data_IF_992563314888
#
_entry.id   IF_992563314888
#
_cell.length_a   1.000
_cell.length_b   1.000
_cell.length_c   1.000
_cell.angle_alpha   90.00
_cell.angle_beta   90.00
_cell.angle_gamma   90.00
#
_symmetry.space_group_name_H-M   'P 1'
#
loop_
_entity.id
_entity.type
_entity.pdbx_description
1 polymer ?
#
# COMPACT_ATOMS: atom_id res chain seq x y z
N UNK A 1 -10.69 3.33 -29.48
CA UNK A 1 -10.38 2.41 -29.56
C UNK A 1 -8.92 2.00 -29.41
N UNK A 2 -7.84 2.21 -28.35
CA UNK A 2 -6.86 2.10 -28.10
C UNK A 2 -5.92 1.15 -27.24
N UNK A 3 -5.25 0.02 -28.58
CA UNK A 3 -4.69 -0.66 -28.21
C UNK A 3 -3.81 -0.74 -26.94
N UNK A 4 -3.38 -0.07 -26.56
CA UNK A 4 -2.41 0.27 -25.38
C UNK A 4 -2.40 -0.50 -24.51
N UNK A 5 -2.51 -1.48 -23.95
CA UNK A 5 -2.04 -1.94 -22.59
C UNK A 5 -2.81 -3.82 -22.98
N UNK A 6 -2.15 -4.36 -23.61
CA UNK A 6 -2.03 -5.79 -23.74
C UNK A 6 -0.41 -6.20 -22.76
N UNK A 7 -0.69 -7.54 -21.94
CA UNK A 7 0.51 -7.87 -21.41
C UNK A 7 1.75 -8.10 -22.45
N UNK A 8 2.90 -7.53 -22.28
CA UNK A 8 3.99 -7.55 -23.40
C UNK A 8 4.32 -9.32 -23.54
N UNK A 9 4.41 -9.68 -25.01
CA UNK A 9 3.67 -11.07 -25.42
C UNK A 9 5.14 -11.28 -25.17
N UNK A 10 5.16 -12.85 -24.48
CA UNK A 10 6.53 -13.43 -24.17
C UNK A 10 7.51 -13.42 -25.20
N UNK A 11 7.49 -13.62 -26.33
CA UNK A 11 8.74 -13.17 -27.60
C UNK A 11 9.17 -11.91 -27.84
N UNK A 12 8.32 -10.75 -26.90
CA UNK A 12 8.94 -9.54 -26.60
C UNK A 12 9.81 -9.08 -25.50
N UNK A 13 9.03 -10.22 -24.45
CA UNK A 13 10.10 -10.09 -23.11
C UNK A 13 11.49 -10.65 -23.30
N UNK A 14 11.68 -11.41 -24.18
CA UNK A 14 13.10 -11.94 -24.64
C UNK A 14 13.68 -10.83 -25.08
N UNK A 15 13.29 -9.71 -25.94
CA UNK A 15 14.07 -8.56 -26.84
C UNK A 15 14.31 -7.70 -26.29
N UNK A 16 13.18 -7.00 -25.17
CA UNK A 16 13.33 -6.87 -24.08
C UNK A 16 14.43 -6.85 -23.49
N UNK A 17 14.52 -8.10 -22.33
CA UNK A 17 15.63 -8.33 -21.81
C UNK A 17 16.63 -8.20 -22.25
N UNK A 18 16.86 -8.43 -24.03
CA UNK A 18 18.40 -8.62 -24.27
C UNK A 18 19.04 -7.57 -24.96
N UNK A 19 17.75 -6.21 -25.18
CA UNK A 19 17.75 -4.79 -25.31
C UNK A 19 18.26 -4.17 -23.94
N UNK A 20 18.49 -4.35 -22.64
CA UNK A 20 18.31 -3.85 -21.67
C UNK A 20 19.15 -4.62 -20.96
N UNK A 21 19.82 -5.61 -21.44
CA UNK A 21 21.05 -6.21 -20.47
C UNK A 21 22.26 -5.81 -21.65
N UNK A 22 22.62 -5.13 -21.56
CA UNK A 22 23.74 -5.15 -22.37
C UNK A 22 25.24 -5.46 -21.41
N UNK A 23 24.67 -6.08 -20.47
CA UNK A 23 25.49 -6.49 -19.09
C UNK A 23 25.85 -8.08 -20.19
N UNK A 24 26.72 -8.25 -20.02
CA UNK A 24 28.37 -9.67 -19.96
C UNK A 24 27.13 -10.56 -19.18
N UNK A 25 26.64 -12.19 -19.49
CA UNK A 25 26.23 -12.74 -19.18
C UNK A 25 26.76 -13.99 -18.20
N UNK A 26 28.66 -13.52 -18.59
CA UNK A 26 29.53 -14.09 -18.08
C UNK A 26 29.87 -13.10 -16.86
N UNK A 27 29.15 -11.98 -16.54
CA UNK A 27 29.80 -10.91 -15.63
C UNK A 27 28.37 -11.07 -14.68
N UNK A 28 27.19 -10.82 -15.13
CA UNK A 28 25.60 -10.63 -14.27
C UNK A 28 24.99 -11.59 -14.48
N UNK A 29 23.84 -11.71 -12.96
CA UNK A 29 23.15 -12.52 -13.29
C UNK A 29 21.62 -12.47 -12.97
N UNK A 30 20.80 -12.36 -13.86
CA UNK A 30 19.66 -12.18 -13.75
C UNK A 30 18.64 -12.72 -12.50
N UNK A 31 18.14 -12.65 -11.66
CA UNK A 31 17.36 -13.23 -10.91
C UNK A 31 15.92 -13.06 -10.85
N UNK A 32 15.26 -14.07 -11.76
CA UNK A 32 13.48 -14.08 -12.37
C UNK A 32 12.66 -13.75 -11.30
N UNK A 33 11.87 -13.12 -11.76
CA UNK A 33 10.54 -12.54 -10.67
C UNK A 33 9.85 -14.26 -10.06
N UNK A 34 9.97 -14.71 -10.95
CA UNK A 34 9.38 -16.54 -9.96
C UNK A 34 10.66 -17.54 -9.55
N UNK A 35 11.49 -16.39 -8.97
CA UNK A 35 12.51 -17.43 -8.57
C UNK A 35 12.19 -17.85 -7.09
N UNK A 36 11.74 -19.12 -6.48
CA UNK A 36 11.29 -19.62 -5.66
C UNK A 36 11.92 -18.73 -4.35
N UNK A 37 13.23 -18.35 -3.84
CA UNK A 37 13.55 -18.24 -2.49
C UNK A 37 12.98 -16.31 -2.78
N UNK A 38 12.61 -15.71 -3.92
CA UNK A 38 11.87 -14.53 -3.56
C UNK A 38 10.67 -14.33 -2.49
N UNK A 39 10.66 -13.31 -1.33
CA UNK A 39 9.47 -13.41 -0.61
C UNK A 39 8.80 -11.88 -1.73
N UNK A 40 7.55 -11.92 -1.37
CA UNK A 40 6.43 -11.42 -1.98
C UNK A 40 5.14 -10.85 -1.07
N UNK A 41 4.79 -9.50 -0.99
CA UNK A 41 4.42 -9.50 0.04
C UNK A 41 3.10 -7.99 -0.49
N UNK A 42 1.77 -8.08 -0.36
CA UNK A 42 1.14 -7.01 -0.74
C UNK A 42 0.17 -7.72 -1.70
N UNK A 43 -0.73 -6.75 -2.50
CA UNK A 43 -1.90 -7.25 -3.28
C UNK A 43 -1.36 -6.74 -4.65
N UNK A 44 -0.71 -7.24 -5.29
CA UNK A 44 0.45 -7.33 -6.31
C UNK A 44 -0.34 -8.63 -7.48
N UNK A 45 -0.01 -8.19 -8.60
CA UNK A 45 -0.75 -8.53 -9.72
C UNK A 45 0.17 -9.86 -10.40
N UNK A 46 -0.22 -10.95 -10.49
CA UNK A 46 0.79 -11.91 -10.74
C UNK A 46 -0.07 -12.93 -11.59
N UNK A 47 -0.96 -12.49 -12.52
CA UNK A 47 -1.50 -12.68 -13.84
C UNK A 47 -0.50 -13.02 -15.07
N UNK A 48 0.79 -12.26 -14.77
CA UNK A 48 1.85 -12.77 -15.36
C UNK A 48 2.61 -13.33 -14.61
N UNK A 49 3.16 -14.22 -14.45
CA UNK A 49 4.79 -14.25 -13.12
C UNK A 49 5.79 -13.78 -13.31
N UNK A 50 6.14 -13.60 -14.68
CA UNK A 50 7.30 -13.34 -14.95
C UNK A 50 7.12 -12.02 -15.34
N UNK A 51 6.45 -10.88 -14.80
CA UNK A 51 6.31 -9.73 -14.92
C UNK A 51 5.33 -9.39 -14.16
N UNK A 52 5.26 -9.35 -12.33
CA UNK A 52 4.25 -9.23 -11.60
C UNK A 52 4.38 -7.32 -11.36
N UNK A 53 3.56 -7.11 -10.92
CA UNK A 53 2.88 -5.62 -11.36
C UNK A 53 2.64 -5.68 -9.64
N UNK A 54 3.26 -4.42 -9.69
CA UNK A 54 2.84 -3.62 -8.22
C UNK A 54 2.00 -2.67 -8.07
N UNK A 55 1.05 -2.67 -7.57
CA UNK A 55 -0.19 -1.83 -7.64
C UNK A 55 -0.63 -1.63 -6.40
N UNK A 56 -1.02 -1.64 -5.00
CA UNK A 56 -0.51 -1.05 -3.82
C UNK A 56 0.01 -0.70 -3.32
N UNK A 57 0.41 0.20 -2.36
CA UNK A 57 1.36 1.12 -1.38
C UNK A 57 1.82 -0.50 -0.32
N UNK A 58 2.80 -0.55 -0.36
CA UNK A 58 3.55 -0.87 0.93
C UNK A 58 3.40 -2.25 0.21
N UNK A 59 3.46 -2.56 -1.16
CA UNK A 59 3.94 -4.55 -1.54
C UNK A 59 5.14 -4.27 -1.57
N UNK A 60 5.71 -5.39 -2.26
CA UNK A 60 7.34 -5.31 -1.97
C UNK A 60 7.74 -7.18 -2.23
N UNK A 61 9.10 -7.34 -3.37
CA UNK A 61 9.78 -7.91 -3.16
C UNK A 61 11.00 -7.93 -2.50
N UNK A 62 11.33 -9.05 -1.84
CA UNK A 62 12.24 -9.09 -0.83
C UNK A 62 13.39 -10.50 -1.50
N UNK A 63 14.57 -9.86 -1.49
CA UNK A 63 15.64 -11.20 -1.61
C UNK A 63 16.75 -11.32 -0.97
N UNK A 64 17.76 -12.45 -0.41
CA UNK A 64 18.46 -12.35 0.55
C UNK A 64 19.73 -13.22 -0.61
N UNK A 65 20.75 -12.45 -0.38
CA UNK A 65 21.86 -12.98 -1.49
C UNK A 65 23.88 -12.65 -1.09
N UNK A 66 24.11 -13.86 -1.01
CA UNK A 66 25.87 -13.48 -0.90
C UNK A 66 26.68 -13.53 -2.16
N UNK A 67 28.05 -13.15 -2.26
CA UNK A 67 28.82 -13.04 -3.63
C UNK A 67 28.65 -11.69 -4.52
N UNK A 68 27.94 -11.29 -4.20
CA UNK A 68 27.76 -9.64 -5.14
C UNK A 68 27.95 -8.30 -3.81
N UNK A 69 28.58 -7.63 -4.69
CA UNK A 69 29.03 -6.06 -4.49
C UNK A 69 27.94 -4.88 -4.59
N UNK A 70 26.56 -5.70 -5.42
CA UNK A 70 25.95 -4.62 -5.87
C UNK A 70 24.73 -5.44 -5.90
N UNK A 71 23.41 -4.66 -6.31
CA UNK A 71 21.90 -5.66 -6.63
C UNK A 71 21.61 -4.51 -7.16
N UNK A 72 20.87 -4.93 -8.38
CA UNK A 72 19.75 -3.45 -9.14
C UNK A 72 18.88 -4.52 -9.21
N UNK A 73 17.46 -4.26 -9.86
CA UNK A 73 16.86 -4.22 -10.03
C UNK A 73 15.78 -3.43 -11.87
N UNK A 74 15.44 -4.49 -12.38
CA UNK A 74 15.19 -4.17 -13.75
C UNK A 74 13.80 -3.94 -13.66
N UNK A 75 12.94 -2.23 -14.14
CA UNK A 75 11.45 -2.21 -13.56
C UNK A 75 10.67 -1.73 -14.64
N UNK A 76 9.74 -1.48 -15.12
CA UNK A 76 9.20 -0.73 -16.23
C UNK A 76 7.80 0.10 -15.55
N UNK A 77 8.38 1.57 -15.43
CA UNK A 77 7.01 2.30 -14.44
C UNK A 77 5.82 2.40 -15.42
N UNK A 78 4.54 2.49 -14.44
CA UNK A 78 3.80 3.35 -15.66
C UNK A 78 2.81 4.11 -14.46
N UNK A 79 3.64 5.09 -14.41
CA UNK A 79 3.03 6.15 -13.38
C UNK A 79 1.80 6.97 -13.65
N UNK A 80 1.06 8.22 -12.67
CA UNK A 80 -0.23 8.77 -13.24
C UNK A 80 0.39 9.95 -12.65
N UNK A 81 -0.27 10.81 -12.18
CA UNK A 81 0.31 12.21 -11.94
C UNK A 81 1.69 12.56 -11.67
N UNK A 82 2.20 12.28 -10.77
CA UNK A 82 3.52 12.45 -10.11
C UNK A 82 5.00 11.70 -10.57
N UNK A 83 6.10 12.28 -10.30
CA UNK A 83 7.49 11.20 -10.49
C UNK A 83 6.94 9.97 -9.56
N UNK A 84 7.26 9.10 -10.43
CA UNK A 84 7.61 7.46 -9.70
C UNK A 84 8.64 7.44 -8.98
N UNK A 85 8.80 6.72 -7.68
CA UNK A 85 9.30 6.35 -6.67
C UNK A 85 9.82 4.73 -6.36
N UNK A 86 10.66 4.37 -5.80
CA UNK A 86 10.16 3.27 -5.31
C UNK A 86 11.40 3.20 -3.86
N UNK A 87 10.71 2.69 -2.99
CA UNK A 87 11.86 2.42 -2.24
C UNK A 87 12.37 1.29 -1.87
N UNK A 88 13.67 1.36 -0.76
CA UNK A 88 14.91 0.01 -1.03
C UNK A 88 14.78 0.07 0.74
N UNK A 89 14.84 -0.94 1.30
CA UNK A 89 15.34 -1.22 2.24
C UNK A 89 16.37 -2.25 1.96
N UNK A 90 17.79 -2.20 2.57
CA UNK A 90 19.03 -2.50 1.96
C UNK A 90 19.67 -2.96 3.20
N UNK A 91 19.35 -4.03 4.05
CA UNK A 91 19.69 -4.62 5.37
C UNK A 91 18.86 -3.86 6.34
N UNK A 92 19.46 -2.40 6.96
CA UNK A 92 18.82 -1.70 8.39
C UNK A 92 18.71 -0.32 7.68
N UNK A 93 18.98 -0.29 6.27
CA UNK A 93 18.83 1.29 5.74
C UNK A 93 17.55 1.02 5.09
N UNK A 94 16.87 2.76 4.66
CA UNK A 94 15.43 3.03 3.80
C UNK A 94 16.24 4.05 3.53
N UNK A 95 15.89 4.04 2.18
CA UNK A 95 16.09 4.96 0.90
C UNK A 95 15.07 4.77 0.02
N UNK A 96 15.31 5.87 -1.30
CA UNK A 96 14.49 5.93 -2.15
C UNK A 96 14.98 5.85 -3.79
N UNK A 97 14.60 5.40 -4.54
CA UNK A 97 14.82 5.24 -5.91
C UNK A 97 14.08 5.76 -6.80
N UNK A 98 14.54 6.64 -7.69
CA UNK A 98 13.31 7.79 -9.00
C UNK A 98 13.86 6.95 -9.79
N UNK A 99 12.14 6.11 -10.34
CA UNK A 99 12.14 5.53 -11.89
C UNK A 99 12.13 6.93 -13.15
N UNK A 100 13.22 6.79 -13.70
CA UNK A 100 13.07 7.82 -14.79
C UNK A 100 12.52 7.60 -15.65
N UNK A 101 12.29 6.88 -16.33
CA UNK A 101 11.33 6.49 -17.36
C UNK A 101 10.07 6.18 -17.47
N UNK A 102 9.12 6.42 -17.82
CA UNK A 102 7.94 5.40 -18.01
C UNK A 102 7.81 4.53 -19.34
N UNK A 103 6.93 3.13 -19.29
CA UNK A 103 5.98 2.48 -20.41
C UNK A 103 7.75 1.67 -21.23
N UNK A 104 9.10 1.65 -20.74
CA UNK A 104 9.85 1.05 -20.91
C UNK A 104 10.77 0.55 -19.51
N UNK A 105 11.49 -0.62 -19.55
CA UNK A 105 12.21 -1.13 -18.83
C UNK A 105 13.49 -0.48 -18.12
N UNK A 106 13.63 -0.25 -17.06
CA UNK A 106 14.74 0.77 -16.19
C UNK A 106 15.71 -0.14 -15.84
N UNK A 107 16.98 0.22 -15.30
CA UNK A 107 17.91 -0.28 -14.40
C UNK A 107 17.81 -0.03 -13.29
N UNK A 108 17.22 -0.01 -12.12
CA UNK A 108 17.57 0.72 -10.76
C UNK A 108 18.66 0.38 -9.95
N UNK A 109 20.08 1.17 -9.59
CA UNK A 109 21.03 0.75 -8.31
C UNK A 109 20.41 0.73 -7.68
N UNK A 110 20.31 -0.40 -6.67
CA UNK A 110 19.48 -0.67 -5.08
C UNK A 110 20.51 -0.46 -4.16
N UNK A 111 21.51 -1.32 -4.21
CA UNK A 111 23.05 -1.28 -3.83
C UNK A 111 24.14 -1.38 -3.82
N UNK A 112 24.88 -0.50 -3.63
CA UNK A 112 26.61 -1.36 -4.09
C UNK A 112 27.73 -0.76 -2.91
N UNK A 113 28.71 -1.29 -2.98
CA UNK A 113 29.69 -1.39 -2.29
C UNK A 113 28.97 -2.55 -1.23
N UNK A 114 28.84 -3.82 -1.25
CA UNK A 114 28.61 -4.23 -0.58
C UNK A 114 29.79 -5.40 -0.46
N UNK A 115 29.68 -6.02 0.97
CA UNK A 115 30.58 -7.01 1.25
C UNK A 115 30.27 -8.48 0.62
N UNK A 116 31.15 -9.05 -0.29
CA UNK A 116 30.85 -10.34 -1.02
C UNK A 116 30.59 -11.26 -0.10
N UNK A 117 31.08 -11.52 1.14
CA UNK A 117 31.30 -12.88 2.43
C UNK A 117 29.89 -12.46 3.11
N UNK A 118 29.48 -11.47 3.07
CA UNK A 118 28.02 -11.34 4.02
C UNK A 118 27.34 -11.33 2.99
N UNK A 119 25.97 -11.92 4.48
CA UNK A 119 24.50 -12.18 3.34
C UNK A 119 23.79 -10.91 3.67
N UNK A 120 23.56 -10.68 2.78
CA UNK A 120 22.72 -9.38 2.39
C UNK A 120 21.36 -9.20 2.15
N UNK A 121 20.34 -8.93 3.13
CA UNK A 121 18.86 -8.80 2.50
C UNK A 121 18.70 -7.55 1.49
N UNK A 122 18.23 -7.48 0.64
CA UNK A 122 17.24 -6.38 0.44
C UNK A 122 15.48 -6.30 -0.10
N UNK A 123 15.13 -5.17 -0.06
CA UNK A 123 13.63 -5.13 -0.36
C UNK A 123 13.08 -4.77 -1.55
N UNK A 124 12.70 -4.44 -2.55
CA UNK A 124 12.24 -3.22 -3.37
C UNK A 124 10.83 -2.87 -2.48
N UNK A 125 10.25 -1.77 -2.66
CA UNK A 125 8.81 -1.62 -2.11
C UNK A 125 8.22 -0.58 -3.29
N UNK A 126 6.80 -0.88 -2.87
CA UNK A 126 5.99 0.35 -3.44
C UNK A 126 5.94 1.34 -2.27
N UNK A 127 6.32 2.74 -2.64
CA UNK A 127 6.38 3.47 -1.99
C UNK A 127 5.18 4.64 -2.52
N UNK A 128 4.13 4.84 -2.85
CA UNK A 128 3.46 5.69 -3.30
C UNK A 128 2.00 4.97 -3.74
N UNK A 129 0.91 5.52 -3.56
CA UNK A 129 -0.29 4.85 -3.59
C UNK A 129 -0.62 4.30 -5.28
N UNK A 130 -2.08 3.48 -5.24
CA UNK A 130 -2.52 2.54 -5.97
C UNK A 130 -2.51 2.83 -7.45
N UNK A 131 -2.84 4.50 -7.79
CA UNK A 131 -2.67 4.68 -9.29
C UNK A 131 -1.07 4.79 -10.09
N UNK A 132 -0.08 5.05 -8.79
CA UNK A 132 1.29 4.89 -9.49
C UNK A 132 1.58 3.37 -9.77
N UNK A 133 1.77 2.34 -10.50
CA UNK A 133 2.11 1.08 -10.67
C UNK A 133 3.64 1.01 -11.33
N UNK A 134 4.03 -0.30 -11.07
CA UNK A 134 5.23 -0.45 -11.98
C UNK A 134 5.50 -2.16 -12.27
N UNK A 135 5.93 -2.50 -12.77
CA UNK A 135 6.58 -4.14 -13.62
C UNK A 135 7.76 -4.36 -12.91
N UNK A 136 7.99 -5.68 -12.35
CA UNK A 136 9.21 -5.97 -11.34
C UNK A 136 9.68 -7.26 -12.66
N UNK A 137 10.87 -6.62 -13.49
CA UNK A 137 11.14 -7.99 -14.24
C UNK A 137 12.38 -8.56 -13.65
N UNK A 138 12.89 -8.17 -12.29
CA UNK A 138 13.94 -9.31 -12.08
C UNK A 138 15.07 -8.62 -11.74
N UNK A 139 15.79 -9.09 -10.24
CA UNK A 139 16.77 -8.43 -9.91
C UNK A 139 18.45 -8.97 -10.41
N UNK A 140 18.97 -7.97 -10.48
CA UNK A 140 20.68 -8.45 -11.33
C UNK A 140 21.59 -8.50 -10.35
N UNK A 141 22.39 -9.46 -10.12
CA UNK A 141 23.48 -9.57 -9.25
C UNK A 141 24.66 -9.79 -10.04
N UNK A 142 25.94 -10.01 -9.18
CA UNK A 142 27.36 -10.13 -10.18
C UNK A 142 26.98 -12.19 -9.86
N UNK A 143 27.92 -12.56 -11.69
CA UNK A 143 27.78 -13.83 -11.52
C UNK A 143 27.59 -14.60 -10.61
N UNK A 144 28.70 -14.48 -9.98
CA UNK A 144 28.87 -15.53 -8.72
C UNK A 144 27.97 -15.74 -7.74
N UNK A 145 26.65 -14.40 -7.46
CA UNK A 145 26.12 -14.67 -6.58
C UNK A 145 25.38 -15.63 -6.21
N UNK A 146 24.87 -16.27 -4.88
CA UNK A 146 24.37 -16.69 -4.63
C UNK A 146 23.08 -16.16 -3.91
N UNK A 147 21.80 -16.66 -4.00
CA UNK A 147 20.43 -16.29 -3.87
C UNK A 147 20.18 -17.56 -2.65
N UNK A 148 19.36 -16.76 -1.48
CA UNK A 148 19.26 -17.57 -0.34
C UNK A 148 17.81 -17.33 -0.10
N UNK A 149 17.16 -18.16 0.59
CA UNK A 149 15.69 -17.87 1.01
C UNK A 149 15.88 -16.69 2.21
N UNK A 150 15.15 -16.24 1.58
CA UNK A 150 14.62 -14.57 2.45
C UNK A 150 13.87 -14.90 3.98
N UNK A 151 14.31 -13.75 4.94
CA UNK A 151 13.42 -14.28 6.37
C UNK A 151 11.74 -14.06 5.59
N UNK A 152 11.29 -15.16 6.24
CA UNK A 152 9.84 -15.27 6.27
C UNK A 152 8.96 -14.02 6.73
N UNK A 153 7.92 -14.02 6.02
CA UNK A 153 7.15 -12.85 6.43
C UNK A 153 6.36 -13.50 8.24
N UNK A 154 5.91 -12.54 8.93
CA UNK A 154 5.40 -12.54 10.06
C UNK A 154 4.34 -13.90 10.13
N UNK A 155 3.90 -14.29 10.94
CA UNK A 155 2.77 -15.24 11.14
C UNK A 155 1.60 -14.35 11.55
N UNK A 156 1.31 -13.15 11.70
CA UNK A 156 0.59 -11.96 12.20
C UNK A 156 0.33 -11.35 11.03
N UNK A 157 -0.88 -11.08 10.69
CA UNK A 157 -1.51 -10.25 9.80
C UNK A 157 -2.70 -9.64 9.57
N UNK A 158 -2.17 -7.83 9.19
CA UNK A 158 -2.92 -6.88 9.74
C UNK A 158 -3.45 -6.35 7.94
N UNK A 159 -4.76 -6.40 7.75
CA UNK A 159 -4.96 -5.40 6.45
C UNK A 159 -5.30 -4.28 6.43
N UNK A 160 -4.91 -3.04 5.66
CA UNK A 160 -5.94 -1.69 6.14
C UNK A 160 -6.40 -1.75 4.54
N UNK A 161 -7.67 -0.79 4.93
CA UNK A 161 -8.53 -0.02 4.03
C UNK A 161 -8.14 0.98 4.16
N UNK A 162 -7.87 2.10 3.28
CA UNK A 162 -7.78 3.75 3.59
C UNK A 162 -7.46 4.43 2.04
N UNK A 163 -6.95 5.84 2.75
CA UNK A 163 -6.66 6.83 1.70
C UNK A 163 -5.38 7.42 1.99
N UNK A 164 -5.00 8.30 1.44
CA UNK A 164 -3.40 9.36 1.41
C UNK A 164 -2.80 9.15 2.25
N UNK A 165 -3.06 9.04 3.45
CA UNK A 165 -2.56 8.76 4.91
C UNK A 165 -2.11 6.98 5.16
N UNK A 166 -2.91 6.03 4.79
CA UNK A 166 -2.97 5.28 5.04
C UNK A 166 -1.62 4.67 3.98
N UNK A 167 -1.74 5.52 2.47
CA UNK A 167 -0.35 4.78 1.51
C UNK A 167 0.53 5.48 1.84
N UNK A 168 0.73 6.51 2.86
CA UNK A 168 2.03 7.75 3.24
C UNK A 168 1.69 8.70 2.38
N UNK A 169 1.12 9.16 2.03
CA UNK A 169 1.63 10.66 0.83
C UNK A 169 2.31 11.53 2.24
N UNK A 170 2.94 12.01 1.38
CA UNK A 170 3.69 12.97 1.98
C UNK A 170 4.23 13.26 3.21
N UNK A 171 4.28 11.82 3.34
CA UNK A 171 5.01 11.50 5.17
C UNK A 171 6.45 11.50 5.57
N UNK A 172 7.44 11.85 4.42
CA UNK A 172 8.43 12.21 4.26
C UNK A 172 9.01 13.65 4.60
N UNK A 173 8.03 14.31 4.10
CA UNK A 173 7.56 16.19 4.38
C UNK A 173 8.09 16.41 5.93
N UNK A 174 8.87 15.59 7.09
CA UNK A 174 9.15 15.95 8.59
C UNK A 174 9.33 17.27 8.72
N UNK A 175 9.64 18.49 7.73
CA UNK A 175 9.90 19.45 8.34
C UNK A 175 8.79 20.45 8.28
N UNK A 176 6.93 19.63 7.93
CA UNK A 176 5.67 20.13 7.48
C UNK A 176 4.91 19.79 8.54
N UNK A 177 5.31 18.99 9.43
CA UNK A 177 4.63 18.18 10.36
C UNK A 177 4.06 19.42 10.99
N UNK A 178 2.79 19.50 11.01
CA UNK A 178 1.34 20.30 12.06
C UNK A 178 1.42 21.32 10.51
N UNK A 179 1.78 20.95 9.83
CA UNK A 179 1.07 22.10 8.41
C UNK A 179 0.69 21.69 7.75
N UNK A 180 0.16 22.52 6.75
CA UNK A 180 -0.25 22.33 5.27
C UNK A 180 1.21 21.91 4.42
N UNK A 181 0.33 20.89 3.64
CA UNK A 181 1.69 19.82 2.89
C UNK A 181 2.50 20.98 1.47
N UNK A 182 3.56 20.77 1.62
CA UNK A 182 4.31 21.75 0.66
C UNK A 182 4.20 21.04 -0.84
N UNK A 183 4.50 22.01 -1.54
CA UNK A 183 4.74 21.58 -3.35
C UNK A 183 5.56 20.37 -3.22
N UNK A 184 5.02 19.03 -4.11
CA UNK A 184 6.08 18.40 -4.15
C UNK A 184 5.12 17.53 -5.66
N UNK A 185 6.29 17.28 -6.04
CA UNK A 185 6.16 15.73 -7.24
C UNK A 185 6.33 14.02 -6.74
N UNK A 186 5.86 13.84 -5.73
CA UNK A 186 5.59 12.52 -5.17
C UNK A 186 7.04 12.13 -4.48
N UNK A 187 8.20 13.00 -4.01
CA UNK A 187 9.13 12.17 -3.16
C UNK A 187 9.08 12.00 -2.11
N UNK A 188 8.19 12.35 -1.50
CA UNK A 188 7.32 12.59 -0.02
C UNK A 188 7.02 11.97 0.55
N UNK A 189 6.25 11.01 -0.76
CA UNK A 189 5.00 10.08 -0.44
C UNK A 189 5.96 8.38 0.21
N UNK A 190 5.76 7.69 0.76
CA UNK A 190 6.20 6.72 1.32
C UNK A 190 5.42 5.93 2.69
N UNK A 191 4.76 4.87 2.04
CA UNK A 191 4.30 4.27 2.88
C UNK A 191 5.15 3.38 3.75
N UNK A 192 6.22 3.44 3.60
CA UNK A 192 7.03 2.66 4.89
C UNK A 192 6.95 3.52 6.36
N UNK A 193 6.56 4.53 5.96
CA UNK A 193 6.65 5.75 7.27
C UNK A 193 4.91 6.19 7.47
N UNK A 194 4.29 5.30 6.58
CA UNK A 194 2.24 5.62 6.65
C UNK A 194 2.09 4.60 8.27
N UNK A 195 1.48 5.58 9.10
CA UNK A 195 0.94 4.78 10.08
C UNK A 195 0.60 3.45 10.25
N UNK A 196 -0.15 3.49 9.40
CA UNK A 196 -0.74 1.65 9.04
C UNK A 196 0.72 0.45 8.79
N UNK A 197 1.91 0.75 8.22
CA UNK A 197 3.08 0.10 8.01
C UNK A 197 3.96 0.35 9.43
N UNK A 198 4.00 1.43 10.02
CA UNK A 198 4.40 1.25 11.41
C UNK A 198 3.77 0.50 12.07
N UNK A 199 2.62 0.87 12.39
CA UNK A 199 1.76 -0.26 13.26
C UNK A 199 2.03 -1.85 13.27
N UNK A 200 2.05 -2.04 11.79
CA UNK A 200 2.38 -3.37 11.43
C UNK A 200 3.46 -3.88 12.22
N UNK A 201 5.13 -3.02 11.84
CA UNK A 201 6.07 -3.24 12.12
C UNK A 201 6.32 -3.15 13.75
N UNK A 202 5.68 -2.85 14.41
CA UNK A 202 5.55 -2.26 16.01
C UNK A 202 4.41 -3.79 16.12
N UNK A 203 3.88 -4.12 15.64
CA UNK A 203 3.10 -5.58 16.47
C UNK A 203 3.91 -7.24 15.81
N UNK A 204 4.94 -7.00 14.75
CA UNK A 204 5.99 -7.56 14.17
C UNK A 204 4.77 -8.52 13.14
N UNK A 205 4.11 -7.66 12.69
CA UNK A 205 2.68 -8.33 11.16
C UNK A 205 3.16 -8.21 10.11
N UNK A 206 2.78 -9.19 8.90
CA UNK A 206 3.00 -8.67 7.72
C UNK A 206 1.73 -7.98 7.65
N UNK A 207 1.59 -7.25 6.78
CA UNK A 207 0.37 -6.23 6.04
C UNK A 207 0.40 -5.90 4.96
N UNK A 208 -0.51 -5.98 4.14
CA UNK A 208 -1.29 -5.68 3.18
C UNK A 208 -2.19 -3.75 3.53
N UNK A 209 -1.76 -2.91 2.62
CA UNK A 209 -2.40 -1.60 2.48
C UNK A 209 -3.08 -1.65 1.39
N UNK A 210 -4.31 -1.56 1.15
CA UNK A 210 -5.11 -1.10 0.03
C UNK A 210 -5.58 0.38 0.21
N UNK A 211 -4.80 1.31 -0.44
CA UNK A 211 -5.39 2.24 -0.43
C UNK A 211 -4.75 3.12 -1.50
N UNK A 212 -5.63 4.63 -1.89
CA UNK A 212 -5.46 5.16 -2.66
C UNK A 212 -5.89 6.92 -2.25
N UNK A 213 -4.81 7.78 -3.24
CA UNK A 213 -5.01 9.15 -2.16
C UNK A 213 -6.37 9.81 -2.90
N UNK A 214 -7.18 10.74 -1.70
CA UNK A 214 -8.34 11.04 -2.22
C UNK A 214 -9.47 10.21 -2.28
N UNK A 215 -9.24 8.79 -2.23
CA UNK A 215 -10.81 7.78 -2.02
C UNK A 215 -11.29 8.37 -1.06
N UNK A 216 -12.68 8.37 -1.27
CA UNK A 216 -13.60 8.16 -0.45
C UNK A 216 -14.30 6.97 0.15
N UNK A 217 -15.30 6.69 1.22
CA UNK A 217 -16.00 5.52 0.93
C UNK A 217 -17.11 5.45 -0.29
N UNK A 218 -17.98 6.09 -0.70
CA UNK A 218 -18.93 5.92 -1.41
C UNK A 218 -18.40 6.31 -2.52
N UNK A 219 -18.81 5.77 -3.90
CA UNK A 219 -18.77 6.64 -5.31
C UNK A 219 -19.81 7.58 -5.32
N UNK A 220 -19.22 8.73 -6.08
CA UNK A 220 -19.65 9.67 -6.13
C UNK A 220 -19.14 10.95 -5.06
N UNK A 221 -18.30 10.63 -4.27
CA UNK A 221 -17.47 11.50 -3.25
C UNK A 221 -16.07 11.29 -3.33
N UNK A 222 -15.05 11.75 -2.52
CA UNK A 222 -13.82 12.44 -2.59
C UNK A 222 -12.87 12.27 -4.25
N UNK A 223 -12.17 12.99 -4.04
CA UNK A 223 -11.05 13.82 -5.06
C UNK A 223 -10.48 12.32 -5.73
N UNK A 224 -10.43 11.63 -5.66
CA UNK A 224 -10.27 10.17 -6.94
C UNK A 224 -10.77 9.98 -7.72
N UNK A 225 -10.72 10.27 -8.70
CA UNK A 225 -10.88 10.04 -10.39
C UNK A 225 -12.35 11.31 -10.46
N UNK A 226 -11.93 12.05 -9.49
CA UNK A 226 -13.62 13.10 -9.32
C UNK A 226 -14.64 12.95 -8.86
N UNK A 227 -14.20 11.64 -7.72
CA UNK A 227 -15.15 11.18 -6.96
C UNK A 227 -15.57 10.32 -7.65
N UNK A 228 -15.65 9.83 -8.57
CA UNK A 228 -16.45 8.76 -9.72
C UNK A 228 -16.71 7.57 -8.64
N UNK A 229 -15.39 6.80 -7.75
CA UNK A 229 -15.10 5.77 -7.54
C UNK A 229 -14.64 6.02 -5.82
N UNK A 230 -15.71 4.82 -5.17
CA UNK A 230 -14.61 4.72 -3.81
C UNK A 230 -14.20 3.37 -3.33
N UNK A 231 -14.21 3.11 -2.51
CA UNK A 231 -13.72 2.42 -1.03
C UNK A 231 -14.78 1.00 -1.84
N UNK A 232 -16.24 1.45 -1.70
CA UNK A 232 -16.76 0.24 -1.44
C UNK A 232 -16.79 -0.64 -2.79
N UNK A 233 -16.68 0.14 -4.12
CA UNK A 233 -16.32 -0.37 -4.90
C UNK A 233 -15.28 -0.96 -5.92
N UNK A 234 -14.12 -0.51 -4.81
CA UNK A 234 -12.66 -0.73 -5.15
C UNK A 234 -12.29 -2.12 -4.30
N UNK A 235 -12.73 -2.01 -3.36
CA UNK A 235 -12.49 -2.83 -1.98
C UNK A 235 -11.50 -4.35 -2.03
N UNK A 236 -12.70 -4.91 -3.61
CA UNK A 236 -12.08 -6.26 -3.90
C UNK A 236 -11.31 -6.40 -5.35
N UNK A 237 -10.99 -5.19 -5.43
CA UNK A 237 -10.37 -5.80 -6.71
C UNK A 237 -8.45 -5.29 -6.72
N UNK A 238 -7.46 -5.63 -7.11
CA UNK A 238 -6.30 -5.38 -7.63
C UNK A 238 -5.89 -3.44 -8.03
N UNK A 239 -6.80 -3.42 -8.61
CA UNK A 239 -6.34 -1.67 -9.56
C UNK A 239 -7.86 -1.64 -9.13
N UNK A 240 -7.87 0.09 -8.96
CA UNK A 240 -8.94 0.82 -8.52
C UNK A 240 -9.71 1.34 -9.89
N UNK A 241 -8.47 1.81 -10.87
CA UNK A 241 -9.09 2.38 -12.00
C UNK A 241 -9.24 1.37 -13.08
N UNK A 242 -9.81 1.59 -13.80
CA UNK A 242 -10.16 1.18 -14.85
C UNK A 242 -11.52 0.34 -14.91
N UNK A 243 -12.21 0.26 -16.60
CA UNK A 243 -13.65 -0.79 -16.42
C UNK A 243 -12.56 -1.57 -17.51
N UNK A 244 -11.65 -2.23 -17.42
CA UNK A 244 -11.45 -2.75 -17.94
C UNK A 244 -12.23 -4.85 -17.83
N UNK A 245 -13.25 -5.00 -18.46
CA UNK A 245 -13.53 -6.39 -18.36
C UNK A 245 -12.78 -6.99 -18.34
N UNK A 246 -12.74 -8.29 -17.64
CA UNK A 246 -11.26 -8.40 -17.02
C UNK A 246 -9.97 -8.66 -16.03
N UNK A 247 -10.33 -7.52 -15.62
CA UNK A 247 -9.57 -6.92 -14.41
C UNK A 247 -9.46 -8.17 -13.43
N UNK A 248 -7.94 -8.58 -12.91
CA UNK A 248 -8.58 -9.63 -11.60
C UNK A 248 -8.72 -9.04 -10.62
N UNK A 249 -10.01 -9.69 -9.78
CA UNK A 249 -10.40 -9.21 -8.45
C UNK A 249 -9.47 -10.10 -7.78
N UNK A 250 -9.69 -9.26 -6.25
CA UNK A 250 -8.53 -9.63 -5.10
C UNK A 250 -9.12 -11.24 -4.70
N UNK A 251 -8.14 -12.17 -4.84
CA UNK A 251 -8.67 -13.22 -4.35
C UNK A 251 -8.32 -13.77 -2.56
N UNK A 252 -9.37 -13.05 -1.91
CA UNK A 252 -8.94 -13.07 -0.47
C UNK A 252 -8.38 -14.20 0.48
N UNK A 253 -8.76 -15.62 -0.53
CA UNK A 253 -7.97 -16.70 0.46
C UNK A 253 -6.42 -16.35 -0.07
N UNK A 254 -5.70 -15.86 -0.68
CA UNK A 254 -4.20 -15.49 -0.85
C UNK A 254 -4.03 -14.72 0.82
N UNK A 255 -4.73 -13.98 0.84
CA UNK A 255 -4.35 -13.38 2.49
C UNK A 255 -5.43 -13.44 3.55
N UNK A 256 -5.69 -13.96 4.88
CA UNK A 256 -6.53 -13.61 5.90
C UNK A 256 -5.84 -13.36 6.96
N UNK A 257 -5.94 -11.92 7.15
CA UNK A 257 -5.84 -11.21 8.15
C UNK A 257 -6.12 -11.00 9.29
N UNK A 258 -5.88 -11.57 10.41
CA UNK A 258 -6.05 -11.51 11.97
C UNK A 258 -6.96 -10.28 12.35
N UNK A 259 -6.46 -9.07 12.00
CA UNK A 259 -7.14 -8.14 11.91
C UNK A 259 -7.20 -7.18 10.27
N UNK A 260 -7.94 -6.50 10.13
CA UNK A 260 -8.60 -5.19 9.49
C UNK A 260 -8.81 -4.11 10.23
N UNK A 261 -7.87 -2.97 9.55
CA UNK A 261 -8.00 -1.63 9.90
C UNK A 261 -8.74 -0.76 9.05
N UNK A 262 -10.15 -0.12 8.47
CA UNK A 262 -11.02 0.38 7.70
C UNK A 262 -10.86 1.61 8.51
N UNK A 263 -9.73 2.86 7.63
CA UNK A 263 -9.85 4.30 7.99
C UNK A 263 -10.02 4.92 6.31
N UNK A 264 -11.13 5.28 6.94
CA UNK A 264 -12.05 5.45 5.32
C UNK A 264 -13.19 6.39 5.98
N UNK A 265 -13.46 7.63 5.00
CA UNK A 265 -14.68 8.43 5.71
C UNK A 265 -14.77 10.12 5.63
N UNK A 266 -12.83 9.98 5.23
CA UNK A 266 -12.85 11.84 5.83
C UNK A 266 -12.47 12.18 4.40
N UNK A 267 -12.96 11.58 3.28
CA UNK A 267 -12.84 11.93 1.77
C UNK A 267 -13.77 12.30 1.17
N UNK A 268 -14.85 11.79 2.19
CA UNK A 268 -16.69 11.93 2.00
C UNK A 268 -17.27 13.25 2.32
N UNK A 269 -16.29 14.25 2.39
CA UNK A 269 -16.62 15.80 3.09
C UNK A 269 -16.56 16.52 1.54
N UNK A 270 -16.05 15.86 0.61
CA UNK A 270 -15.97 16.14 -0.47
C UNK A 270 -16.90 15.71 -1.53
N UNK A 271 -17.91 16.43 -2.63
CA UNK A 271 -17.68 18.18 -2.88
C UNK A 271 -18.59 18.47 -1.35
N UNK A 272 -19.35 17.88 -0.90
CA UNK A 272 -20.08 18.62 -0.05
C UNK A 272 -19.96 17.71 1.88
N UNK A 273 -19.78 18.55 2.51
CA UNK A 273 -19.79 17.67 4.25
C UNK A 273 -21.35 17.86 4.61
N UNK A 274 -21.97 16.46 4.15
CA UNK A 274 -23.11 16.43 4.36
C UNK A 274 -23.46 15.96 5.90
N UNK A 275 -22.09 15.64 6.65
CA UNK A 275 -22.38 15.18 8.12
C UNK A 275 -22.43 16.68 9.07
N UNK A 276 -21.62 17.57 8.47
CA UNK A 276 -21.65 18.91 8.84
C UNK A 276 -22.71 19.48 8.65
N UNK A 277 -23.16 19.40 7.57
CA UNK A 277 -24.19 20.57 6.99
C UNK A 277 -25.48 19.94 7.80
N UNK A 278 -25.87 18.33 8.01
CA UNK A 278 -26.86 17.92 8.16
C UNK A 278 -26.79 16.37 8.76
N UNK A 279 -26.32 16.59 9.71
CA UNK A 279 -25.94 15.12 10.53
C UNK A 279 -26.92 14.01 10.29
N UNK A 280 -28.39 14.68 10.57
CA UNK A 280 -29.32 13.96 10.89
C UNK A 280 -30.26 13.63 9.60
N UNK A 281 -30.07 14.25 8.57
CA UNK A 281 -30.71 14.67 6.96
C UNK A 281 -30.26 12.54 6.84
N UNK A 282 -31.34 12.61 5.26
CA UNK A 282 -31.08 11.61 4.44
C UNK A 282 -29.51 11.30 3.97
N UNK A 283 -28.95 11.96 3.51
CA UNK A 283 -27.75 11.89 3.02
C UNK A 283 -26.69 11.12 4.08
N UNK A 284 -26.53 11.99 5.37
CA UNK A 284 -25.79 11.13 6.33
C UNK A 284 -26.16 9.85 6.54
N UNK A 285 -27.46 9.59 6.65
CA UNK A 285 -28.17 8.60 6.75
C UNK A 285 -27.86 7.44 5.75
N UNK A 286 -27.67 7.95 4.69
CA UNK A 286 -27.53 7.02 3.69
C UNK A 286 -26.33 6.56 3.43
N UNK A 287 -25.11 7.54 3.28
CA UNK A 287 -23.68 7.55 3.95
C UNK A 287 -23.43 6.30 5.14
N UNK A 288 -24.03 6.21 5.70
CA UNK A 288 -24.12 5.30 6.98
C UNK A 288 -24.66 3.69 6.56
N UNK A 289 -25.47 4.07 5.79
CA UNK A 289 -25.95 2.84 5.46
C UNK A 289 -24.94 1.96 4.21
N UNK A 290 -24.14 2.62 3.57
CA UNK A 290 -23.49 2.44 2.64
C UNK A 290 -22.40 1.48 3.30
N UNK A 291 -21.68 2.90 4.36
CA UNK A 291 -20.85 2.09 5.06
C UNK A 291 -20.84 0.69 6.06
N UNK A 292 -21.84 0.71 6.30
CA UNK A 292 -22.50 -0.54 6.76
C UNK A 292 -22.33 -2.17 6.39
N UNK A 293 -22.89 -1.50 4.53
CA UNK A 293 -22.96 -2.49 3.63
C UNK A 293 -21.52 -2.88 3.05
N UNK A 294 -20.48 -1.81 3.38
CA UNK A 294 -19.09 -2.78 2.70
C UNK A 294 -18.79 -3.03 3.73
N UNK A 295 -19.01 -2.54 5.18
CA UNK A 295 -18.51 -3.52 6.07
C UNK A 295 -18.80 -5.24 6.40
N UNK A 296 -20.32 -5.05 6.07
CA UNK A 296 -20.73 -6.26 5.88
C UNK A 296 -19.94 -7.16 4.95
N UNK A 297 -19.40 -6.64 3.43
CA UNK A 297 -19.16 -6.94 2.61
C UNK A 297 -17.89 -7.75 2.60
N UNK A 298 -16.88 -6.84 3.86
CA UNK A 298 -15.36 -7.19 4.33
C UNK A 298 -15.70 -8.44 5.26
N UNK A 299 -16.93 -8.55 6.08
CA UNK A 299 -17.24 -9.67 7.07
C UNK A 299 -17.42 -10.87 6.63
N UNK A 300 -18.01 -10.36 5.20
CA UNK A 300 -18.12 -11.80 4.38
C UNK A 300 -17.02 -12.63 4.02
N UNK A 301 -15.85 -11.76 3.60
CA UNK A 301 -14.90 -12.35 3.45
C UNK A 301 -13.61 -12.79 4.38
N UNK A 302 -13.66 -11.91 5.53
CA UNK A 302 -12.79 -12.10 6.55
C UNK A 302 -13.81 -12.59 7.87
N UNK A 303 -14.25 -13.98 8.00
CA UNK A 303 -15.19 -14.06 8.66
C UNK A 303 -14.53 -14.23 10.22
N UNK A 304 -13.49 -14.22 10.51
CA UNK A 304 -12.77 -14.39 11.59
C UNK A 304 -11.81 -13.28 12.27
N UNK A 305 -11.80 -12.02 11.56
CA UNK A 305 -10.77 -11.00 11.83
C UNK A 305 -11.40 -9.84 12.76
N UNK A 306 -10.44 -9.54 13.73
CA UNK A 306 -11.06 -8.16 14.11
C UNK A 306 -10.92 -7.18 13.34
N UNK A 307 -11.89 -6.31 13.55
CA UNK A 307 -12.51 -4.71 12.29
C UNK A 307 -11.94 -3.96 13.22
N UNK A 308 -11.23 -3.22 12.96
CA UNK A 308 -11.10 -1.65 13.77
C UNK A 308 -11.30 -0.61 12.51
N UNK A 309 -12.40 0.18 12.60
CA UNK A 309 -12.89 1.27 12.33
C UNK A 309 -12.47 2.76 13.06
N UNK A 310 -12.20 3.23 12.35
CA UNK A 310 -11.21 4.73 12.64
C UNK A 310 -11.20 5.65 11.36
N UNK A 311 -10.69 6.95 11.70
CA UNK A 311 -10.42 7.75 10.42
C UNK A 311 -9.12 7.94 11.12
N UNK A 312 -8.42 9.19 10.74
CA UNK A 312 -6.63 9.87 11.02
C UNK A 312 -6.96 10.76 12.46
N UNK A 313 -5.77 11.60 12.58
CA UNK A 313 -5.31 12.77 12.77
C UNK A 313 -5.66 13.85 12.00
N UNK A 314 -5.69 13.68 10.51
CA UNK A 314 -6.03 14.80 9.73
C UNK A 314 -7.37 15.35 9.88
N UNK A 315 -7.17 16.85 10.02
CA UNK A 315 -8.18 17.57 10.65
C UNK A 315 -9.80 17.68 9.66
N UNK A 316 -10.50 17.13 9.94
CA UNK A 316 -11.79 17.09 9.27
C UNK A 316 -12.99 17.30 10.74
N UNK A 317 -14.55 17.09 9.93
CA UNK A 317 -15.52 17.51 11.08
C UNK A 317 -15.46 15.86 11.87
N UNK A 318 -16.27 16.01 13.09
CA UNK A 318 -16.45 14.82 14.23
C UNK A 318 -17.68 14.30 13.95
N UNK A 319 -18.36 14.94 12.82
CA UNK A 319 -19.12 13.80 12.18
C UNK A 319 -19.00 12.79 11.71
N UNK A 320 -18.13 12.63 11.05
CA UNK A 320 -17.84 11.49 10.10
C UNK A 320 -17.50 10.34 11.26
N UNK A 321 -16.63 10.77 12.38
CA UNK A 321 -16.24 9.89 13.27
C UNK A 321 -17.29 9.39 14.43
N UNK A 322 -18.15 9.92 14.29
CA UNK A 322 -19.98 9.73 15.29
C UNK A 322 -20.87 8.80 14.43
N UNK A 323 -20.83 8.75 13.12
CA UNK A 323 -21.51 8.22 12.41
C UNK A 323 -20.65 6.57 12.17
N UNK A 324 -19.32 6.61 11.82
CA UNK A 324 -18.64 5.56 12.10
C UNK A 324 -19.01 4.63 13.59
N UNK A 325 -18.73 5.51 14.39
CA UNK A 325 -19.13 4.66 16.03
C UNK A 325 -20.40 4.24 15.88
N UNK A 326 -21.43 5.37 15.32
CA UNK A 326 -23.00 4.88 15.03
C UNK A 326 -22.96 3.19 14.40
N UNK A 327 -22.38 3.24 13.33
CA UNK A 327 -22.65 2.16 12.76
C UNK A 327 -22.16 0.92 13.17
N UNK A 328 -20.58 0.97 13.94
CA UNK A 328 -20.32 0.48 14.99
C UNK A 328 -21.17 -0.66 15.90
N UNK A 329 -21.85 0.46 16.48
CA UNK A 329 -22.66 -0.20 17.62
C UNK A 329 -24.02 -0.92 16.81
N UNK A 330 -24.38 -0.59 16.07
CA UNK A 330 -25.38 -1.28 15.05
C UNK A 330 -25.43 -2.48 14.79
N UNK A 331 -24.18 -3.10 13.67
CA UNK A 331 -23.91 -3.91 13.69
C UNK A 331 -23.62 -4.92 14.25
N UNK A 332 -23.47 -5.13 15.90
CA UNK A 332 -23.43 -5.83 16.92
C UNK A 332 -22.83 -6.99 16.57
N UNK A 333 -21.60 -6.63 15.74
CA UNK A 333 -20.65 -7.70 15.74
C UNK A 333 -19.52 -7.51 16.89
N UNK A 334 -19.46 -8.49 17.65
CA UNK A 334 -18.51 -8.57 18.67
C UNK A 334 -16.96 -8.30 17.87
N UNK A 335 -16.53 -8.58 16.75
CA UNK A 335 -15.07 -8.38 16.73
C UNK A 335 -15.31 -7.06 15.58
N UNK A 336 -16.09 -6.31 15.43
CA UNK A 336 -16.28 -4.95 14.99
C UNK A 336 -16.23 -3.82 16.26
N UNK A 337 -15.20 -2.85 16.08
CA UNK A 337 -14.63 -1.98 17.32
C UNK A 337 -14.32 -0.97 16.46
N UNK A 338 -14.80 0.19 17.50
CA UNK A 338 -14.32 1.93 17.00
C UNK A 338 -13.28 2.53 17.89
N UNK A 339 -11.91 2.94 16.98
CA UNK A 339 -11.22 3.50 17.84
C UNK A 339 -10.62 4.79 16.94
N UNK A 340 -10.62 6.15 17.92
CA UNK A 340 -10.07 7.22 18.18
C UNK A 340 -8.59 7.42 18.55
N UNK A 341 -8.07 8.07 17.50
CA UNK A 341 -6.85 8.41 18.19
C UNK A 341 -6.90 9.66 18.90
N UNK A 342 -6.01 10.11 19.79
CA UNK A 342 -6.04 11.32 20.99
C UNK A 342 -6.25 12.34 19.88
N UNK A 343 -5.27 13.02 19.19
CA UNK A 343 -5.92 13.94 18.49
C UNK A 343 -6.66 13.46 17.23
N UNK A 344 -7.91 12.68 17.05
CA UNK A 344 -8.79 12.49 15.85
C UNK A 344 -9.57 13.28 15.28
N UNK A 345 -9.09 13.74 14.01
CA UNK A 345 -9.63 14.80 13.36
C UNK A 345 -8.93 16.12 13.58
N UNK A 346 -8.17 16.12 14.69
CA UNK A 346 -7.58 17.87 14.78
C UNK A 346 -6.11 17.68 14.93
N UNK A 347 -5.38 17.04 14.61
CA UNK A 347 -4.06 16.48 14.89
C UNK A 347 -2.88 17.35 13.65
N UNK A 348 -3.21 17.46 12.08
CA UNK A 348 -2.87 18.52 11.50
C UNK A 348 -3.74 18.71 10.28
N UNK A 349 -2.93 19.96 9.64
CA UNK A 349 -4.25 20.41 8.23
C UNK A 349 -3.60 19.78 7.25
N UNK A 350 -2.44 19.10 6.95
CA UNK A 350 -2.16 18.62 6.00
C UNK A 350 -1.80 17.01 6.35
N UNK A 351 -1.35 16.75 5.18
CA UNK A 351 -1.05 14.91 5.44
C UNK A 351 -0.03 14.41 6.45
N UNK A 352 -0.50 13.71 7.18
CA UNK A 352 0.45 13.25 8.16
C UNK A 352 1.80 13.25 7.81
N UNK A 353 2.96 13.06 8.56
CA UNK A 353 4.30 13.10 8.53
C UNK A 353 4.62 12.02 9.60
N UNK A 354 6.01 11.61 9.26
CA UNK A 354 6.91 10.44 9.95
C UNK A 354 6.56 10.08 11.22
N UNK A 355 6.53 11.79 11.78
CA UNK A 355 6.73 11.76 13.52
C UNK A 355 5.44 11.79 13.80
N UNK A 356 4.50 12.18 13.31
CA UNK A 356 2.74 11.79 13.21
C UNK A 356 2.92 10.32 13.67
N UNK A 357 2.55 9.92 11.90
CA UNK A 357 2.23 8.55 11.93
C UNK A 357 3.07 7.28 12.71
N UNK A 358 4.29 8.04 13.46
CA UNK A 358 4.61 7.05 14.46
C UNK A 358 3.69 7.05 15.51
N UNK A 359 3.45 8.13 16.24
CA UNK A 359 2.57 8.43 17.54
C UNK A 359 1.25 7.84 17.07
N UNK A 360 0.92 7.90 15.60
CA UNK A 360 -0.50 6.85 15.92
C UNK A 360 -0.56 5.62 15.70
N UNK A 361 0.47 5.16 15.13
CA UNK A 361 1.05 3.60 15.52
C UNK A 361 1.36 3.70 16.48
N UNK A 362 2.30 3.92 17.51
CA UNK A 362 2.15 3.59 18.87
C UNK A 362 0.62 3.06 19.74
N UNK A 363 -0.28 4.44 19.54
CA UNK A 363 -1.91 4.55 19.99
C UNK A 363 -2.43 3.15 19.15
N UNK A 364 -2.33 2.84 18.01
CA UNK A 364 -3.11 1.97 17.03
C UNK A 364 -3.08 0.26 17.76
N UNK A 365 -1.56 0.12 17.54
CA UNK A 365 -0.81 -1.08 17.92
C UNK A 365 -1.45 -1.43 19.33
N UNK A 366 -1.13 -0.36 20.54
CA UNK A 366 -1.50 -0.69 21.91
C UNK A 366 -3.29 -0.87 21.79
N UNK A 367 -4.18 -0.27 21.11
CA UNK A 367 -5.34 -0.61 21.06
C UNK A 367 -5.59 -1.90 20.52
N UNK A 368 -4.49 -2.66 19.60
CA UNK A 368 -4.77 -3.55 18.98
C UNK A 368 -4.32 -4.64 19.71
N UNK A 369 -3.06 -4.98 20.61
CA UNK A 369 -2.40 -5.56 21.59
C UNK A 369 -3.95 -5.89 22.53
N UNK A 370 -4.63 -4.76 23.04
CA UNK A 370 -5.50 -4.81 23.90
C UNK A 370 -6.98 -5.67 23.47
N UNK A 371 -7.42 -5.59 22.43
CA UNK A 371 -8.79 -6.56 22.23
C UNK A 371 -8.92 -7.76 22.56
N UNK A 372 -8.21 -8.71 22.94
CA UNK A 372 -8.15 -9.88 23.35
C UNK A 372 -6.97 -10.65 23.15
N UNK A 373 -6.74 -11.67 24.19
CA UNK A 373 -6.06 -12.88 24.40
C UNK A 373 -5.11 -13.10 22.86
N UNK A 374 -6.76 -13.44 22.29
CA UNK A 374 -6.40 -14.80 20.90
C UNK A 374 -5.94 -13.40 20.01
N UNK A 375 -5.95 -12.41 19.62
CA UNK A 375 -6.36 -11.41 18.43
C UNK A 375 -5.52 -11.69 17.61
N UNK A 376 -4.52 -13.23 17.73
CA UNK A 376 -4.00 -13.30 16.69
C UNK A 376 -3.80 -14.90 16.37
N UNK A 377 -4.73 -15.45 17.27
CA UNK A 377 -5.11 -16.74 17.04
C UNK A 377 -5.89 -17.18 15.49
#
# INVERSE_FOLDING_TARGET
>A
MDEKNLPVKKAEKGIIMQRYTDYDETTVRMIQPVHDELTYCGRIDHSDPDAPVFVQPGSFVRMSFTGSSWVRAVVMNHRSYNDSWVGVLSDRNQYRVKIEKDEEPVVLTLAENLERDTTHEITLFKRMDQCHTYVFLGFLVEYGARVEKARPLPRKKIEFYGDSVTAGEVSEAQNYAGMPDPPSEGEYNNAYFSYAWATARRLHAAVHLVAQGGIALRDGTGYYENGTRGMESCFDRIYFSGEKSGEPRWNFARYTPHVVVVAIGQNDAWPEDIMKNDYYGEQAQQWREHYKAFLCRLRENYPHAWIVLTTTILNHYPGWDRSIGKVCAEIRDPKTVHFLYQENGRGTPGHVRASEAMQMALELSGFIEGLAPDVWD
#
